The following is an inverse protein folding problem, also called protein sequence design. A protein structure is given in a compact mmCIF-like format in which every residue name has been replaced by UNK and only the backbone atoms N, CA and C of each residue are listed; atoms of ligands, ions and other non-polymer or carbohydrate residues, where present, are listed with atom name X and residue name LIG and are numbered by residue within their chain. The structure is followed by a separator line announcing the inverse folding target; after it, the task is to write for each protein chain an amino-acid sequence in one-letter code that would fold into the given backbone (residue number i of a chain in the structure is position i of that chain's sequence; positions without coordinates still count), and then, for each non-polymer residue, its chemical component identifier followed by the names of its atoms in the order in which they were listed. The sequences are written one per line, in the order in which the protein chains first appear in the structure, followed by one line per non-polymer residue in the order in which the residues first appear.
data_IF_152439556329
#
_entry.id   IF_152439556329
#
_cell.length_a   1.000
_cell.length_b   1.000
_cell.length_c   1.000
_cell.angle_alpha   90.00
_cell.angle_beta   90.00
_cell.angle_gamma   90.00
#
_symmetry.space_group_name_H-M   'P 1'
#
loop_
_entity.id
_entity.type
_entity.pdbx_description
1 polymer ?
#
# COMPACT_ATOMS: atom_id res chain seq x y z
N UNK A 1 -17.87 -29.76 19.39
CA UNK A 1 -17.66 -29.06 18.17
C UNK A 1 -17.19 -27.36 17.92
N UNK A 2 -15.96 -26.93 18.19
CA UNK A 2 -16.19 -25.81 18.20
C UNK A 2 -16.90 -24.91 17.15
N UNK A 3 -17.61 -23.85 17.29
CA UNK A 3 -17.98 -23.01 16.61
C UNK A 3 -17.01 -22.01 16.07
N UNK A 4 -15.44 -22.01 15.87
CA UNK A 4 -14.51 -21.33 15.82
C UNK A 4 -14.33 -22.23 14.49
N UNK A 5 -14.32 -23.22 14.21
CA UNK A 5 -13.91 -24.26 13.18
C UNK A 5 -14.91 -23.94 11.70
N UNK A 6 -16.48 -23.54 12.16
CA UNK A 6 -17.36 -23.13 11.25
C UNK A 6 -16.86 -21.49 10.55
N UNK A 7 -16.40 -20.53 11.49
CA UNK A 7 -15.99 -19.21 10.69
C UNK A 7 -14.83 -19.07 9.95
N UNK A 8 -13.47 -20.35 10.33
CA UNK A 8 -13.13 -20.33 9.42
C UNK A 8 -13.24 -20.95 7.51
N UNK A 9 -13.71 -20.65 7.41
CA UNK A 9 -14.37 -20.21 5.67
C UNK A 9 -12.74 -19.56 4.94
N UNK A 10 -11.78 -20.57 4.55
CA UNK A 10 -10.36 -20.32 3.77
C UNK A 10 -10.89 -19.11 3.38
N UNK A 11 -10.42 -17.93 3.96
CA UNK A 11 -10.09 -16.38 3.21
C UNK A 11 -9.43 -16.85 2.05
N UNK A 12 -9.59 -16.83 1.23
CA UNK A 12 -8.46 -16.94 0.28
C UNK A 12 -7.09 -16.01 -0.02
N UNK A 13 -5.87 -16.46 0.43
CA UNK A 13 -4.49 -15.29 0.44
C UNK A 13 -5.17 -14.50 -0.59
N UNK A 14 -5.26 -14.80 -1.96
CA UNK A 14 -5.55 -12.90 -2.60
C UNK A 14 -6.38 -12.14 -2.23
N UNK A 15 -7.77 -12.84 -1.56
CA UNK A 15 -8.68 -11.84 -1.08
C UNK A 15 -8.11 -10.80 0.33
N UNK A 16 -7.07 -11.42 0.89
CA UNK A 16 -6.50 -10.93 1.80
C UNK A 16 -5.40 -9.79 1.15
N UNK A 17 -4.70 -9.89 0.20
CA UNK A 17 -3.92 -8.67 -0.66
C UNK A 17 -5.05 -7.83 -1.01
N UNK A 18 -5.89 -8.24 -1.64
CA UNK A 18 -6.92 -7.29 -2.63
C UNK A 18 -7.70 -6.49 -1.05
N UNK A 19 -8.32 -7.01 -0.18
CA UNK A 19 -8.71 -6.35 1.05
C UNK A 19 -7.42 -5.00 1.39
N UNK A 20 -6.35 -5.86 1.72
CA UNK A 20 -4.98 -4.75 2.17
C UNK A 20 -5.17 -3.64 1.12
N UNK A 21 -4.96 -3.68 -0.42
CA UNK A 21 -4.72 -3.17 -1.08
C UNK A 21 -6.16 -1.95 -1.39
N UNK A 22 -7.02 -2.26 -1.22
CA UNK A 22 -8.24 -1.43 -0.90
C UNK A 22 -8.21 -0.59 0.25
N UNK A 23 -7.82 -1.13 1.51
CA UNK A 23 -7.94 -0.60 2.66
C UNK A 23 -6.55 0.78 2.49
N UNK A 24 -5.53 0.51 1.70
CA UNK A 24 -4.36 1.43 1.12
C UNK A 24 -4.85 2.41 0.30
N UNK A 25 -5.47 2.34 -0.15
CA UNK A 25 -6.45 2.92 -1.96
C UNK A 25 -7.12 4.00 -0.92
N UNK A 26 -8.19 3.34 -0.20
CA UNK A 26 -9.41 4.34 0.57
C UNK A 26 -8.52 5.07 1.18
N UNK A 27 -7.44 5.03 1.89
CA UNK A 27 -6.59 5.92 3.17
C UNK A 27 -6.32 6.68 2.44
N UNK A 28 -5.50 6.55 1.06
CA UNK A 28 -4.57 7.90 0.56
C UNK A 28 -5.76 8.84 -0.10
N UNK A 29 -6.81 8.12 -0.73
CA UNK A 29 -7.26 8.97 -1.55
C UNK A 29 -8.63 9.65 -0.37
N UNK A 30 -8.28 9.16 0.30
CA UNK A 30 -9.34 10.39 2.12
C UNK A 30 -8.74 12.04 2.08
N UNK A 31 -7.53 11.74 1.33
CA UNK A 31 -6.36 12.76 1.76
C UNK A 31 -6.95 13.31 3.35
N UNK A 32 -7.25 12.56 4.10
CA UNK A 32 -7.41 13.02 5.86
C UNK A 32 -6.27 12.80 6.38
N UNK A 33 -5.48 13.84 6.39
CA UNK A 33 -4.00 13.69 7.30
C UNK A 33 -3.96 12.68 8.24
N UNK A 34 -4.54 12.20 9.65
CA UNK A 34 -4.44 11.54 10.72
C UNK A 34 -4.79 9.85 10.19
N UNK A 35 -5.82 9.81 9.13
CA UNK A 35 -5.86 8.39 8.07
C UNK A 35 -4.48 8.11 7.65
N UNK A 36 -3.73 8.82 6.90
CA UNK A 36 -2.59 8.32 6.22
C UNK A 36 -1.26 8.28 7.11
N UNK A 37 -1.38 9.46 7.95
CA UNK A 37 -0.57 9.41 9.47
C UNK A 37 -0.10 8.11 9.85
N UNK A 38 -1.73 7.59 10.07
CA UNK A 38 -1.90 5.96 10.74
C UNK A 38 -1.04 4.87 10.01
N UNK A 39 -1.77 4.80 8.51
CA UNK A 39 -1.76 3.83 7.94
C UNK A 39 -0.31 3.50 6.98
N UNK A 40 0.31 4.84 6.99
CA UNK A 40 1.91 4.53 6.71
C UNK A 40 2.93 3.96 8.19
N UNK A 41 2.12 4.45 9.58
CA UNK A 41 3.21 3.95 10.82
C UNK A 41 2.14 2.15 11.07
N UNK A 42 0.94 2.01 10.16
CA UNK A 42 0.68 0.61 10.17
C UNK A 42 1.96 0.06 9.49
N UNK A 43 2.01 0.67 7.91
CA UNK A 43 2.63 -0.51 7.22
C UNK A 43 4.17 -0.25 7.67
N UNK A 44 4.67 0.76 8.58
CA UNK A 44 6.35 0.27 9.08
C UNK A 44 6.12 -0.75 9.96
N UNK A 45 5.47 -1.58 10.79
CA UNK A 45 4.63 -2.45 11.67
C UNK A 45 5.71 -3.94 10.59
N UNK A 46 7.01 -4.21 11.64
CA UNK A 46 7.62 -5.56 11.14
C UNK A 46 6.99 -6.78 10.52
N UNK A 47 5.89 -7.03 11.05
CA UNK A 47 4.97 -8.45 10.43
C UNK A 47 4.24 -7.59 8.79
N UNK A 48 3.62 -6.08 8.87
CA UNK A 48 3.18 -5.45 7.66
C UNK A 48 4.20 -5.36 6.67
N UNK A 49 5.55 -5.08 6.98
CA UNK A 49 6.79 -5.07 6.08
C UNK A 49 7.20 -6.26 5.69
N UNK A 50 6.90 -7.17 6.33
CA UNK A 50 7.19 -8.79 5.90
C UNK A 50 6.10 -9.12 4.91
N UNK A 51 4.75 -9.04 5.58
CA UNK A 51 3.99 -9.26 4.12
C UNK A 51 4.03 -8.29 2.81
N UNK A 52 4.46 -6.95 2.79
CA UNK A 52 4.79 -6.30 1.90
C UNK A 52 6.00 -6.52 0.75
N UNK A 53 7.08 -7.27 1.55
CA UNK A 53 8.22 -8.05 0.73
C UNK A 53 7.65 -9.20 -0.07
N UNK A 54 6.58 -9.87 1.02
CA UNK A 54 6.72 -11.08 -0.01
C UNK A 54 5.64 -10.70 -0.93
N UNK A 55 4.86 -10.26 -1.20
CA UNK A 55 3.82 -9.91 -2.50
C UNK A 55 3.95 -8.24 -2.95
N UNK A 56 5.14 -7.84 -3.08
CA UNK A 56 4.78 -6.48 -3.40
C UNK A 56 4.73 -6.12 -5.29
N UNK A 57 5.33 -7.45 -5.66
CA UNK A 57 4.82 -7.44 -6.96
C UNK A 57 3.42 -7.74 -7.67
N UNK A 58 2.41 -7.91 -6.46
CA UNK A 58 0.70 -7.41 -6.47
C UNK A 58 0.29 -7.07 -5.86
N UNK A 59 1.06 -6.20 -4.51
CA UNK A 59 0.44 -4.72 -3.95
C UNK A 59 0.76 -3.49 -4.28
N UNK A 60 2.08 -3.58 -5.29
CA UNK A 60 2.06 -2.40 -6.11
C UNK A 60 1.37 -1.86 -6.71
N UNK A 61 1.15 -2.39 -8.14
CA UNK A 61 0.38 -2.19 -9.12
C UNK A 61 -1.07 -1.85 -8.73
N UNK A 62 -1.52 -2.18 -7.66
CA UNK A 62 -2.93 -1.95 -7.21
C UNK A 62 -2.74 -0.40 -6.62
N UNK A 63 -2.19 -0.44 -5.78
CA UNK A 63 -1.75 1.11 -5.08
C UNK A 63 -1.19 1.92 -5.53
N UNK A 64 -0.34 2.03 -6.95
CA UNK A 64 0.70 2.77 -7.24
C UNK A 64 -0.10 3.89 -7.54
N UNK A 65 -0.77 4.14 -8.02
CA UNK A 65 -1.44 5.63 -8.47
C UNK A 65 -2.46 6.65 -7.55
N UNK A 66 -2.31 6.35 -6.53
CA UNK A 66 -3.01 6.85 -5.38
C UNK A 66 -1.63 6.89 -4.37
N UNK A 67 -0.81 6.37 -4.32
CA UNK A 67 0.23 6.17 -3.68
C UNK A 67 1.30 7.46 -4.27
N UNK A 68 1.42 7.45 -5.30
CA UNK A 68 2.43 8.66 -6.47
C UNK A 68 1.57 9.67 -6.16
N UNK A 69 0.34 9.87 -6.54
CA UNK A 69 -0.60 11.28 -6.25
C UNK A 69 -0.26 11.58 -5.40
N UNK A 70 -0.47 10.56 -4.13
CA UNK A 70 -0.70 11.40 -2.33
C UNK A 70 0.82 12.29 -1.98
N UNK A 71 1.73 11.56 -2.87
CA UNK A 71 3.62 11.97 -2.53
C UNK A 71 3.61 12.87 -3.20
N UNK A 72 2.45 13.50 -4.65
CA UNK A 72 3.25 15.10 -4.97
C UNK A 72 1.88 16.00 -4.20
N UNK A 73 0.89 15.55 -3.90
CA UNK A 73 0.17 16.54 -3.37
C UNK A 73 -0.03 16.47 -1.84
N UNK A 74 0.45 15.94 -0.84
CA UNK A 74 0.20 15.60 0.35
C UNK A 74 1.03 16.96 1.06
N UNK A 75 0.44 17.87 1.59
CA UNK A 75 1.20 19.31 2.00
C UNK A 75 1.33 19.14 2.89
N UNK A 76 1.36 18.60 4.29
CA UNK A 76 1.80 18.57 5.74
C UNK A 76 3.13 17.37 5.67
N UNK A 77 4.17 18.52 6.18
CA UNK A 77 5.61 18.25 6.02
C UNK A 77 6.02 16.70 6.45
N UNK A 78 5.16 16.26 8.13
CA UNK A 78 5.70 15.22 8.70
C UNK A 78 5.46 14.08 7.96
N UNK A 79 4.11 14.36 7.20
CA UNK A 79 3.10 13.20 6.88
C UNK A 79 3.74 12.56 5.28
N UNK A 80 4.22 14.16 4.79
CA UNK A 80 4.95 14.08 3.71
C UNK A 80 6.61 13.33 3.46
N UNK A 81 7.28 12.99 4.39
CA UNK A 81 8.20 12.83 4.87
C UNK A 81 7.78 11.20 4.86
N UNK A 82 6.94 11.02 5.56
CA UNK A 82 6.83 9.50 5.86
C UNK A 82 6.23 8.95 4.77
N UNK A 83 5.30 9.49 3.76
CA UNK A 83 4.97 9.16 2.75
C UNK A 83 6.07 8.51 1.72
N UNK A 84 7.34 9.54 1.68
CA UNK A 84 8.46 9.42 0.89
C UNK A 84 9.62 7.93 1.44
N UNK A 85 9.05 8.05 2.53
CA UNK A 85 9.96 6.97 3.57
C UNK A 85 9.32 5.64 3.08
N UNK A 86 8.07 5.22 2.77
CA UNK A 86 6.94 4.09 2.45
C UNK A 86 7.40 3.90 0.80
N UNK A 87 7.51 5.52 0.14
CA UNK A 87 7.94 5.01 -1.60
C UNK A 87 9.30 4.48 -1.05
N UNK A 88 10.43 5.39 -0.86
CA UNK A 88 12.07 4.53 -0.65
C UNK A 88 12.06 3.38 -0.51
N UNK A 89 11.06 2.30 0.80
CA UNK A 89 10.95 1.32 1.02
C UNK A 89 10.35 0.60 -0.45
N UNK A 90 9.29 1.00 -0.85
CA UNK A 90 9.20 0.02 -2.20
C UNK A 90 9.81 0.20 -3.38
N UNK A 91 10.33 0.93 -3.55
CA UNK A 91 12.05 1.24 -4.38
C UNK A 91 12.79 -0.01 -3.87
N UNK A 92 13.46 0.12 -2.56
CA UNK A 92 14.26 -1.08 -2.05
C UNK A 92 13.38 -2.92 -1.60
N UNK A 93 12.65 -2.88 -2.00
CA UNK A 93 11.62 -4.12 -2.02
C UNK A 93 11.45 -4.43 -3.78
N UNK A 94 11.19 -3.64 -4.65
CA UNK A 94 11.52 -4.31 -5.87
C UNK A 94 12.08 -2.88 -6.70
N UNK A 95 12.82 -2.35 -7.15
CA UNK A 95 13.28 -1.40 -8.05
C UNK A 95 12.12 -1.43 -9.55
N UNK A 96 12.19 -2.71 -9.97
CA UNK A 96 11.92 -3.19 -11.29
C UNK A 96 10.35 -2.66 -11.32
N UNK A 97 9.80 -3.36 -10.30
CA UNK A 97 7.89 -3.37 -10.00
C UNK A 97 7.77 -1.77 -9.86
N UNK A 98 8.74 -0.94 -9.44
CA UNK A 98 8.28 0.64 -9.02
C UNK A 98 8.59 1.24 -10.55
N UNK A 99 9.47 1.34 -11.09
CA UNK A 99 9.73 1.44 -12.08
C UNK A 99 8.84 1.28 -13.75
N UNK A 100 7.82 -0.31 -13.66
CA UNK A 100 7.28 -0.54 -14.57
C UNK A 100 5.60 0.04 -14.15
N UNK A 101 5.35 0.18 -12.68
CA UNK A 101 4.02 1.06 -11.95
C UNK A 101 4.83 2.76 -12.73
N UNK A 102 5.39 3.33 -12.55
CA UNK A 102 6.11 4.80 -12.70
C UNK A 102 5.82 4.27 -14.36
N UNK A 103 6.04 3.62 -15.36
CA UNK A 103 5.67 3.83 -16.79
C UNK A 103 4.30 3.57 -17.01
N UNK A 104 4.06 2.99 -16.15
CA UNK A 104 2.83 2.69 -16.40
C UNK A 104 1.42 3.79 -16.02
N UNK A 105 2.03 4.37 -15.06
CA UNK A 105 1.36 5.87 -14.65
C UNK A 105 1.31 6.77 -15.93
N UNK A 106 2.68 6.98 -16.29
CA UNK A 106 2.85 8.45 -17.14
C UNK A 106 2.45 7.93 -18.67
N UNK A 107 2.16 6.41 -18.73
CA UNK A 107 0.75 6.45 -19.96
C UNK A 107 -0.15 6.58 -20.20
N UNK A 108 -0.83 6.62 -18.92
CA UNK A 108 -2.20 6.64 -18.54
C UNK A 108 -2.65 8.01 -18.43
N UNK A 109 -1.56 9.37 -18.44
CA UNK A 109 -1.57 10.91 -17.87
C UNK A 109 -1.37 11.32 -19.44
N UNK A 110 -0.67 10.50 -20.45
CA UNK A 110 -0.66 11.07 -22.08
C UNK A 110 -2.21 10.83 -22.63
#
# INVERSE_FOLDING_TARGET
MSIYILWSRKISYNEIINDVCMFLNNAFESEHFKLIDQTVKIIDLHVIKKFFKENITEILPKIFDNLYMISKKYWRHKGKLDILKFMFLIINLNHHCFEQCLINYNKKSI
#
